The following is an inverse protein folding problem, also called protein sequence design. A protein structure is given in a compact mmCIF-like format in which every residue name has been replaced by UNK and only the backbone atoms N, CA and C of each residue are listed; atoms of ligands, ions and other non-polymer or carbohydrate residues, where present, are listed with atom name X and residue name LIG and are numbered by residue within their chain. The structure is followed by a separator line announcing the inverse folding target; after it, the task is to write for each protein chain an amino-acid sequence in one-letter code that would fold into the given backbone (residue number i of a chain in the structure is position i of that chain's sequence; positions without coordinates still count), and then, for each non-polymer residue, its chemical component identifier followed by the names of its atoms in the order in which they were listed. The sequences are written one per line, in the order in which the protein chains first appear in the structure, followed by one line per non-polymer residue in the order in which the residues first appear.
data_IF_993748647909
#
_entry.id   IF_993748647909
#
_cell.length_a   1.000
_cell.length_b   1.000
_cell.length_c   1.000
_cell.angle_alpha   90.00
_cell.angle_beta   90.00
_cell.angle_gamma   90.00
#
_symmetry.space_group_name_H-M   'P 1'
#
loop_
_entity.id
_entity.type
_entity.pdbx_description
1 polymer ?
#
# COMPACT_ATOMS: atom_id res chain seq x y z
N UNK A 1 -42.47 -1.14 -20.54
CA UNK A 1 -41.46 -2.01 -21.39
C UNK A 1 -41.00 -0.84 -22.20
N UNK A 2 -39.80 -0.49 -21.63
CA UNK A 2 -38.72 0.75 -22.55
C UNK A 2 -37.57 0.87 -21.70
N UNK A 3 -36.50 -0.27 -21.68
CA UNK A 3 -34.99 0.19 -21.69
C UNK A 3 -34.46 0.98 -22.23
N UNK A 4 -33.79 2.17 -21.48
CA UNK A 4 -32.29 3.07 -22.14
C UNK A 4 -31.54 2.58 -21.58
N UNK A 5 -30.75 2.04 -22.22
CA UNK A 5 -29.33 1.69 -21.63
C UNK A 5 -28.23 2.74 -22.44
N UNK A 6 -28.04 3.51 -21.69
CA UNK A 6 -27.04 4.45 -21.50
C UNK A 6 -25.62 3.36 -21.81
N UNK A 7 -25.18 3.43 -22.98
CA UNK A 7 -24.13 2.61 -23.01
C UNK A 7 -22.93 4.25 -23.17
N UNK A 8 -21.74 4.93 -23.08
CA UNK A 8 -20.73 5.30 -22.58
C UNK A 8 -20.44 5.73 -20.98
N UNK A 9 -18.91 5.21 -20.64
CA UNK A 9 -17.98 5.38 -21.64
C UNK A 9 -17.32 3.80 -20.93
N UNK A 10 -16.89 2.79 -21.14
CA UNK A 10 -16.32 1.76 -20.29
C UNK A 10 -14.56 2.10 -21.34
N UNK A 11 -13.94 2.77 -21.61
CA UNK A 11 -12.46 2.87 -21.24
C UNK A 11 -11.89 2.41 -20.27
N UNK A 12 -12.16 0.92 -20.17
CA UNK A 12 -11.47 -0.10 -19.11
C UNK A 12 -9.88 0.92 -18.83
N UNK A 13 -10.03 1.90 -17.26
CA UNK A 13 -8.87 2.31 -17.53
C UNK A 13 -7.51 1.37 -16.87
N UNK A 14 -6.80 1.67 -17.58
CA UNK A 14 -5.63 0.35 -18.00
C UNK A 14 -5.15 -0.10 -16.87
N UNK A 15 -5.27 0.44 -15.57
CA UNK A 15 -4.58 0.11 -14.43
C UNK A 15 -5.97 -1.37 -14.31
N UNK A 16 -6.78 -1.33 -14.44
CA UNK A 16 -8.11 -2.24 -13.78
C UNK A 16 -7.74 -3.42 -14.47
N UNK A 17 -7.29 -3.86 -15.25
CA UNK A 17 -6.93 -4.96 -16.58
C UNK A 17 -5.44 -5.12 -15.89
N UNK A 18 -4.61 -4.05 -15.03
CA UNK A 18 -3.19 -4.78 -15.05
C UNK A 18 -4.09 -5.26 -13.29
N UNK A 19 -4.34 -4.81 -12.63
CA UNK A 19 -5.10 -4.60 -11.51
C UNK A 19 -5.53 -6.44 -11.13
N UNK A 20 -6.48 -6.63 -12.16
CA UNK A 20 -7.54 -7.87 -12.23
C UNK A 20 -6.04 -8.97 -12.12
N UNK A 21 -5.61 -8.68 -13.55
CA UNK A 21 -4.37 -9.87 -13.50
C UNK A 21 -3.41 -10.19 -12.88
N UNK A 22 -3.01 -9.12 -12.13
CA UNK A 22 -2.14 -9.65 -10.94
C UNK A 22 -2.46 -9.85 -9.60
N UNK A 23 -4.11 -10.11 -9.48
CA UNK A 23 -4.85 -10.56 -8.39
C UNK A 23 -5.24 -12.10 -9.26
N UNK A 24 -5.77 -12.27 -10.09
CA UNK A 24 -6.05 -13.66 -10.65
C UNK A 24 -4.55 -14.18 -10.89
N UNK A 25 -3.25 -13.81 -11.19
CA UNK A 25 -2.38 -14.47 -11.22
C UNK A 25 -1.87 -14.90 -9.64
N UNK A 26 -2.18 -14.53 -8.87
CA UNK A 26 -1.49 -14.22 -7.17
C UNK A 26 -2.78 -15.08 -6.44
N UNK A 27 -3.62 -15.51 -6.92
CA UNK A 27 -5.50 -15.91 -6.28
C UNK A 27 -4.81 -17.01 -6.08
N UNK A 28 -3.89 -18.30 -6.32
CA UNK A 28 -3.82 -19.10 -5.34
C UNK A 28 -2.46 -19.12 -4.10
N UNK A 29 -2.26 -17.93 -3.79
CA UNK A 29 -1.23 -17.64 -2.63
C UNK A 29 -2.40 -17.12 -1.73
N UNK A 30 -2.77 -18.27 -0.86
CA UNK A 30 -3.55 -17.49 0.21
C UNK A 30 -3.77 -16.66 1.11
N UNK A 31 -2.60 -15.80 0.80
CA UNK A 31 -2.80 -14.27 1.24
C UNK A 31 -1.62 -13.34 0.39
N UNK A 32 -2.26 -13.49 -0.53
CA UNK A 32 -1.68 -12.60 -1.86
C UNK A 32 -2.27 -11.75 -2.11
N UNK A 33 -2.93 -11.04 -0.65
CA UNK A 33 -3.57 -9.41 -0.70
C UNK A 33 -2.62 -8.03 -1.15
N UNK A 34 -1.17 -8.65 -1.07
CA UNK A 34 -0.03 -7.72 -1.28
C UNK A 34 0.10 -8.00 -2.43
N UNK A 35 -0.69 -6.60 -3.55
CA UNK A 35 0.30 -5.90 -4.23
C UNK A 35 1.71 -5.25 -3.63
N UNK A 36 2.35 -5.84 -4.61
CA UNK A 36 3.69 -5.10 -4.61
C UNK A 36 4.24 -3.58 -5.25
N UNK A 37 3.03 -2.48 -4.32
CA UNK A 37 2.91 -0.96 -4.80
C UNK A 37 4.10 -0.55 -4.43
N UNK A 38 5.08 -0.52 -4.22
CA UNK A 38 6.02 -0.24 -4.33
C UNK A 38 7.31 0.07 -5.68
N UNK A 39 6.60 -1.06 -5.92
CA UNK A 39 7.62 -1.60 -7.50
C UNK A 39 7.37 -0.49 -8.52
N UNK A 40 6.10 -0.47 -8.38
CA UNK A 40 4.50 0.78 -9.63
C UNK A 40 5.07 1.77 -8.66
N UNK A 41 4.99 2.42 -7.45
CA UNK A 41 5.70 3.39 -7.20
C UNK A 41 6.89 4.00 -7.66
N UNK A 42 7.59 2.90 -7.38
CA UNK A 42 9.59 3.76 -7.99
C UNK A 42 9.07 3.88 -9.34
N UNK A 43 8.76 3.39 -10.63
CA UNK A 43 8.77 3.70 -11.61
C UNK A 43 7.41 4.94 -12.16
N UNK A 44 6.69 4.88 -11.59
CA UNK A 44 5.26 6.23 -11.76
C UNK A 44 5.22 6.71 -10.38
N UNK A 45 5.84 7.67 -9.98
CA UNK A 45 5.71 7.83 -8.58
C UNK A 45 4.14 9.08 -8.69
N UNK A 46 3.63 9.28 -9.65
CA UNK A 46 2.38 10.21 -9.49
C UNK A 46 1.37 9.13 -9.32
N UNK A 47 0.26 9.58 -8.14
CA UNK A 47 -1.03 8.83 -7.63
C UNK A 47 -1.92 9.94 -7.54
N UNK A 48 -3.17 9.21 -7.05
CA UNK A 48 -4.58 10.16 -6.74
C UNK A 48 -5.06 9.27 -5.34
N UNK A 49 -4.70 10.12 -4.41
CA UNK A 49 -5.56 9.25 -3.39
C UNK A 49 -7.11 9.51 -3.44
N UNK A 50 -8.27 8.53 -3.55
CA UNK A 50 -9.56 8.74 -3.54
C UNK A 50 -10.03 8.64 -1.88
N UNK A 51 -10.39 9.47 -1.13
CA UNK A 51 -11.01 9.60 -0.15
C UNK A 51 -12.61 10.05 0.20
N UNK A 52 -13.68 8.86 0.59
CA UNK A 52 -15.02 9.26 0.51
C UNK A 52 -15.56 9.08 2.11
N UNK A 53 -15.86 10.07 2.43
CA UNK A 53 -16.94 10.17 3.81
C UNK A 53 -18.13 9.46 3.53
N UNK A 54 -18.41 8.25 3.95
CA UNK A 54 -19.72 7.56 4.33
C UNK A 54 -20.60 8.48 4.60
N UNK A 55 -20.41 9.57 5.67
CA UNK A 55 -21.56 10.08 6.38
C UNK A 55 -21.74 11.29 5.98
N UNK A 56 -20.86 11.63 5.36
CA UNK A 56 -20.97 13.41 5.03
C UNK A 56 -21.28 12.96 3.34
N UNK A 57 -21.10 12.26 2.57
CA UNK A 57 -21.04 11.50 1.07
C UNK A 57 -20.32 12.75 0.67
N UNK A 58 -19.17 13.30 1.07
CA UNK A 58 -18.08 13.73 0.82
C UNK A 58 -17.03 13.05 -0.07
N UNK A 59 -16.71 13.23 -1.31
CA UNK A 59 -15.49 12.91 -1.97
C UNK A 59 -14.44 14.14 -2.01
N UNK A 60 -12.84 13.56 -1.61
CA UNK A 60 -11.88 14.23 -1.72
C UNK A 60 -11.44 13.61 -2.76
N UNK A 61 -10.73 14.21 -3.71
CA UNK A 61 -9.35 13.68 -4.74
C UNK A 61 -8.33 14.78 -4.77
N UNK A 62 -7.23 13.70 -4.03
CA UNK A 62 -5.63 14.24 -3.85
C UNK A 62 -4.81 13.57 -4.95
N UNK A 63 -4.10 14.62 -5.98
CA UNK A 63 -3.20 13.85 -6.99
C UNK A 63 -2.05 14.41 -6.45
N UNK A 64 -0.77 13.88 -6.43
CA UNK A 64 0.50 13.94 -6.69
C UNK A 64 1.37 13.34 -6.43
N UNK A 65 2.69 13.61 -6.29
CA UNK A 65 3.98 12.47 -6.36
C UNK A 65 4.02 12.04 -5.08
N UNK A 66 4.84 10.46 -5.00
CA UNK A 66 4.70 9.98 -3.88
C UNK A 66 5.93 9.53 -3.47
N UNK A 67 6.83 10.24 -2.88
CA UNK A 67 8.17 9.75 -1.91
C UNK A 67 8.18 8.65 -1.23
N UNK A 68 8.73 7.47 -1.98
CA UNK A 68 9.37 6.22 -0.70
C UNK A 68 10.22 6.17 -0.21
N UNK A 69 10.16 6.17 1.19
CA UNK A 69 11.44 6.14 2.08
C UNK A 69 11.26 4.89 2.63
N UNK A 70 12.59 4.17 1.99
CA UNK A 70 12.75 3.01 3.21
C UNK A 70 14.37 3.13 3.37
N UNK A 71 14.70 1.98 4.14
CA UNK A 71 16.05 1.98 5.03
C UNK A 71 17.43 3.01 4.46
N UNK A 72 17.16 2.45 3.20
CA UNK A 72 18.46 3.11 1.89
C UNK A 72 18.32 4.08 1.74
N UNK A 73 17.14 5.03 2.14
CA UNK A 73 17.36 6.60 2.53
C UNK A 73 18.60 7.46 2.61
N UNK A 74 19.32 8.41 2.07
CA UNK A 74 20.69 8.78 2.33
C UNK A 74 20.31 10.45 2.80
N UNK A 75 18.88 10.41 3.21
CA UNK A 75 18.35 12.10 3.80
C UNK A 75 18.24 11.40 5.58
N UNK A 76 18.67 11.97 6.45
CA UNK A 76 18.82 11.97 7.82
C UNK A 76 17.37 12.28 8.45
N UNK A 77 16.83 13.40 7.36
CA UNK A 77 15.40 14.39 7.85
C UNK A 77 14.34 12.78 7.45
N UNK A 78 14.56 12.01 6.14
CA UNK A 78 13.48 11.58 5.82
C UNK A 78 13.28 10.05 6.68
N UNK A 79 14.88 9.66 7.18
CA UNK A 79 14.88 8.87 8.35
C UNK A 79 14.48 8.83 9.87
N UNK A 80 14.33 10.33 9.94
CA UNK A 80 13.74 10.79 11.08
C UNK A 80 12.68 10.78 10.94
N UNK A 81 11.75 10.90 9.60
CA UNK A 81 10.35 10.91 9.62
C UNK A 81 9.88 9.39 9.87
N UNK A 82 10.54 8.69 8.65
CA UNK A 82 10.28 7.24 8.98
C UNK A 82 10.14 6.44 10.50
N UNK A 83 10.92 7.04 11.08
CA UNK A 83 11.17 6.26 12.50
C UNK A 83 9.63 6.76 13.37
N UNK A 84 9.80 8.33 13.28
CA UNK A 84 8.35 8.24 13.95
C UNK A 84 7.14 8.28 12.99
N UNK A 85 6.60 8.16 12.20
CA UNK A 85 5.91 7.23 11.44
C UNK A 85 5.92 5.54 12.50
N UNK A 86 6.76 5.13 12.38
CA UNK A 86 6.94 3.82 12.82
C UNK A 86 6.75 3.43 14.55
N UNK A 87 6.83 4.62 15.35
CA UNK A 87 6.47 4.63 16.36
C UNK A 87 5.35 5.54 16.69
N UNK A 88 4.64 5.99 16.01
CA UNK A 88 3.21 6.50 16.12
C UNK A 88 2.01 5.53 15.71
N UNK A 89 2.92 4.12 15.15
CA UNK A 89 1.70 3.39 14.94
C UNK A 89 1.94 1.87 15.94
N UNK A 90 0.72 1.39 16.26
CA UNK A 90 0.79 0.53 16.93
C UNK A 90 1.21 -1.14 17.18
N UNK A 91 1.88 -1.54 18.49
CA UNK A 91 2.65 -2.59 18.43
C UNK A 91 1.82 -3.67 17.51
N UNK A 92 0.63 -3.85 17.19
CA UNK A 92 -0.28 -5.09 16.39
C UNK A 92 0.23 -4.37 15.14
N UNK A 93 0.23 -3.24 13.96
CA UNK A 93 0.62 -2.55 12.79
C UNK A 93 1.72 -3.22 12.70
N UNK A 94 2.80 -2.98 13.59
CA UNK A 94 3.98 -2.66 13.34
C UNK A 94 3.99 -4.86 13.10
N UNK A 95 3.68 -5.24 14.16
CA UNK A 95 4.04 -7.01 13.65
C UNK A 95 3.83 -7.30 12.58
N UNK A 96 2.89 -6.96 11.50
CA UNK A 96 2.50 -7.03 9.87
C UNK A 96 4.01 -7.04 8.99
N UNK A 97 5.12 -6.16 9.88
CA UNK A 97 5.89 -6.12 8.57
C UNK A 97 7.11 -7.23 9.16
N UNK A 98 6.76 -8.07 10.11
CA UNK A 98 7.90 -9.26 10.48
C UNK A 98 7.11 -10.60 9.97
N UNK A 99 6.17 -10.88 9.27
CA UNK A 99 5.46 -11.67 8.07
C UNK A 99 6.17 -11.93 7.17
N UNK A 100 6.29 -13.44 7.01
CA UNK A 100 7.01 -14.32 5.18
C UNK A 100 6.89 -12.74 4.16
N UNK A 101 7.65 -12.66 3.44
CA UNK A 101 7.87 -11.95 2.55
C UNK A 101 6.47 -12.09 1.24
N UNK A 102 5.72 -10.83 1.15
CA UNK A 102 4.33 -11.31 0.60
C UNK A 102 4.46 -11.90 -0.81
N UNK A 103 3.89 -12.37 -1.25
CA UNK A 103 3.84 -13.39 -1.99
C UNK A 103 4.59 -14.80 -2.50
N UNK A 104 5.73 -14.83 -1.00
CA UNK A 104 5.87 -16.21 -1.70
C UNK A 104 5.00 -17.10 -0.19
N UNK A 105 4.95 -18.54 -1.13
CA UNK A 105 4.22 -19.51 -0.65
C UNK A 105 4.81 -19.93 0.69
N UNK A 106 4.46 -19.99 2.00
CA UNK A 106 4.74 -20.13 3.25
C UNK A 106 4.49 -21.40 3.22
N UNK A 107 5.59 -22.59 3.15
CA UNK A 107 5.44 -24.07 3.60
C UNK A 107 5.24 -24.59 4.91
N UNK A 108 5.07 -24.00 5.92
CA UNK A 108 4.85 -24.45 6.96
C UNK A 108 4.13 -23.39 8.03
N UNK A 109 2.42 -23.53 8.34
CA UNK A 109 2.05 -22.48 8.91
C UNK A 109 2.58 -22.49 10.56
N UNK A 110 3.27 -22.97 11.32
CA UNK A 110 3.70 -23.40 12.30
C UNK A 110 4.91 -22.05 12.62
N UNK A 111 5.54 -21.06 11.80
CA UNK A 111 6.21 -20.03 12.09
C UNK A 111 5.74 -18.53 12.53
N UNK A 112 4.57 -18.51 12.62
CA UNK A 112 4.05 -17.43 13.06
C UNK A 112 3.56 -17.03 14.49
N UNK A 113 3.78 -17.94 15.43
CA UNK A 113 3.01 -18.07 16.35
C UNK A 113 3.64 -17.30 17.95
N UNK A 114 4.82 -16.89 17.47
CA UNK A 114 6.10 -16.40 18.76
C UNK A 114 6.75 -15.22 18.26
N UNK A 115 6.04 -14.26 17.18
CA UNK A 115 6.95 -13.05 16.83
C UNK A 115 6.80 -12.14 17.75
N UNK A 116 7.46 -11.74 18.97
CA UNK A 116 7.47 -10.65 19.50
C UNK A 116 8.42 -9.23 19.33
N UNK A 117 7.94 -8.40 18.93
CA UNK A 117 8.13 -7.29 18.64
C UNK A 117 8.48 -6.39 19.67
N UNK A 118 10.03 -6.10 20.29
CA UNK A 118 10.20 -5.25 21.17
C UNK A 118 9.72 -3.95 20.87
N UNK A 119 8.68 -3.23 21.75
CA UNK A 119 8.24 -1.62 21.56
C UNK A 119 9.03 -0.68 21.05
N UNK A 120 10.35 -0.78 21.75
CA UNK A 120 11.39 0.28 20.95
C UNK A 120 12.20 0.25 20.25
N UNK A 121 12.04 -1.37 19.43
CA UNK A 121 13.17 -1.02 18.42
C UNK A 121 12.49 -0.34 17.39
N UNK A 122 13.24 0.23 16.62
CA UNK A 122 13.44 0.83 15.55
C UNK A 122 12.55 0.22 14.33
N UNK A 123 12.51 1.26 13.12
CA UNK A 123 11.77 0.33 11.85
C UNK A 123 12.43 -0.40 10.81
N UNK A 124 11.96 -1.60 11.02
CA UNK A 124 12.45 -2.93 9.68
C UNK A 124 12.69 -2.45 8.72
N UNK A 125 13.56 -2.99 7.68
CA UNK A 125 13.86 -2.72 6.49
C UNK A 125 12.72 -2.31 5.43
N UNK A 126 11.68 -3.73 5.57
CA UNK A 126 10.25 -3.79 5.18
C UNK A 126 8.82 -3.17 5.23
N UNK A 127 9.31 -1.73 6.17
CA UNK A 127 8.51 -0.62 6.97
C UNK A 127 9.64 0.18 5.69
N UNK A 128 8.38 0.85 4.96
CA UNK A 128 8.91 2.24 3.87
C UNK A 128 7.41 3.12 4.53
N UNK A 129 7.90 4.46 4.55
CA UNK A 129 6.93 5.45 4.76
C UNK A 129 6.61 6.07 2.97
N UNK A 130 5.25 6.08 2.99
CA UNK A 130 4.89 6.93 1.72
C UNK A 130 4.57 8.33 2.16
N UNK A 131 5.12 9.23 1.13
CA UNK A 131 4.81 10.60 1.66
C UNK A 131 4.47 10.71 0.18
N UNK A 132 2.79 11.56 0.04
CA UNK A 132 2.46 12.13 -0.91
C UNK A 132 2.50 13.86 -0.66
N UNK A 133 3.26 14.42 -2.13
CA UNK A 133 3.12 15.77 -2.02
C UNK A 133 2.00 16.40 -2.93
N UNK A 134 0.95 17.07 -2.52
CA UNK A 134 -0.03 16.55 -3.59
C UNK A 134 0.18 17.92 -4.44
N UNK A 135 -0.40 18.14 -5.82
CA UNK A 135 -0.31 19.44 -6.45
C UNK A 135 -1.20 20.14 -5.97
N UNK A 136 -0.80 21.50 -6.17
CA UNK A 136 -1.59 22.65 -6.06
C UNK A 136 -2.31 22.78 -7.12
N UNK A 137 -3.44 22.38 -7.12
CA UNK A 137 -4.90 22.91 -7.81
C UNK A 137 -5.39 24.05 -8.15
#
# INVERSE_FOLDING_TARGET
MAGSGAAASALSSPWRALLQRALDANAHLRHSTYFQLIGEIRNCPFAEICWYFTDSWEQFRISGNIDVIDSSSADPAKLQHRENAWFASSVKSRLQYLGPEPGVPVLDDDHIKDVHLDPSAGPVDAFCLLVLDPENT
#
